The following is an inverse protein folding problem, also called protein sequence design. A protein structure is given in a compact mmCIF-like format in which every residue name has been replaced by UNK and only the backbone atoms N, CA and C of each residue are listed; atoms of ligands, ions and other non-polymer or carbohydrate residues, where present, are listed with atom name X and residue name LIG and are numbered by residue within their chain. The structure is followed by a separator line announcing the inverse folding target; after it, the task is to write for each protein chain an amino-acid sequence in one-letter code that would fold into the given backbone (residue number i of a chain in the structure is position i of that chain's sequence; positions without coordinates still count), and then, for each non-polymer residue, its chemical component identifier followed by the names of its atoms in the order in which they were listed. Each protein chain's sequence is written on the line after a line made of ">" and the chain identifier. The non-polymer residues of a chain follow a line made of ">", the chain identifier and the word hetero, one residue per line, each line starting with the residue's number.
data_IF_700240118557
#
_entry.id   IF_700240118557
#
_cell.length_a   1.000
_cell.length_b   1.000
_cell.length_c   1.000
_cell.angle_alpha   90.00
_cell.angle_beta   90.00
_cell.angle_gamma   90.00
#
_symmetry.space_group_name_H-M   'P 1'
#
loop_
_entity.id
_entity.type
_entity.pdbx_description
1 polymer ?
#
# COMPACT_ATOMS: atom_id res chain seq x y z
N UNK A 1 3.11 -0.23 9.43
CA UNK A 1 2.56 -1.45 10.03
C UNK A 1 3.54 -3.03 9.85
N UNK A 2 3.94 -3.63 10.64
CA UNK A 2 4.86 -4.59 10.26
C UNK A 2 4.06 -6.20 10.53
N UNK A 3 4.93 -6.69 9.41
CA UNK A 3 3.86 -8.00 9.31
C UNK A 3 5.26 -9.24 8.92
N UNK A 4 5.19 -10.22 10.00
CA UNK A 4 6.23 -10.98 10.18
C UNK A 4 5.95 -12.17 9.16
N UNK A 5 6.88 -12.81 8.02
CA UNK A 5 6.90 -14.03 7.82
C UNK A 5 7.72 -15.03 8.50
N UNK A 6 7.55 -16.07 8.44
CA UNK A 6 7.80 -17.08 8.53
C UNK A 6 8.89 -17.75 7.37
N UNK A 7 10.03 -18.52 7.84
CA UNK A 7 11.11 -19.40 6.34
C UNK A 7 9.72 -20.30 6.30
N UNK A 8 10.06 -20.60 4.71
CA UNK A 8 9.20 -21.88 4.25
C UNK A 8 10.25 -22.30 3.59
N UNK A 9 10.41 -23.66 3.72
CA UNK A 9 11.93 -24.50 3.56
C UNK A 9 12.08 -24.76 1.91
N UNK A 10 13.14 -23.97 1.54
CA UNK A 10 13.06 -24.19 -0.33
C UNK A 10 12.28 -22.71 -0.86
N UNK A 11 11.80 -22.01 -0.02
CA UNK A 11 10.68 -21.19 -0.71
C UNK A 11 11.15 -19.83 -0.29
N UNK A 12 10.96 -20.12 0.56
CA UNK A 12 11.35 -18.47 1.49
C UNK A 12 12.36 -18.41 3.04
N UNK A 13 13.34 -17.42 2.62
CA UNK A 13 13.87 -17.29 4.69
C UNK A 13 12.60 -16.38 4.64
N UNK A 14 12.93 -16.11 6.70
CA UNK A 14 12.38 -15.67 7.45
C UNK A 14 12.35 -14.01 7.25
N UNK A 15 11.50 -13.13 6.89
CA UNK A 15 11.58 -11.29 6.86
C UNK A 15 9.93 -10.61 7.14
N UNK A 16 10.82 -9.77 7.54
CA UNK A 16 9.68 -8.64 8.17
C UNK A 16 9.64 -7.22 6.76
N UNK A 17 8.25 -7.21 7.31
CA UNK A 17 7.48 -6.61 6.29
C UNK A 17 7.10 -5.28 6.64
N UNK A 18 7.59 -3.74 6.46
CA UNK A 18 7.02 -3.07 6.92
C UNK A 18 6.52 -1.76 6.19
N UNK A 19 4.95 -1.43 6.49
CA UNK A 19 4.87 -0.67 5.16
C UNK A 19 4.72 0.55 6.28
N UNK A 20 4.65 1.83 5.57
CA UNK A 20 5.20 3.16 5.90
C UNK A 20 4.37 4.56 5.08
N UNK A 21 3.63 4.99 5.83
CA UNK A 21 2.62 6.24 4.72
C UNK A 21 2.94 7.82 5.11
N UNK A 22 3.73 8.38 4.37
CA UNK A 22 3.62 9.51 4.74
C UNK A 22 3.39 10.67 4.48
N UNK A 23 2.59 11.56 4.76
CA UNK A 23 2.00 12.67 3.78
C UNK A 23 3.11 13.96 3.21
N UNK A 24 3.20 14.08 1.94
CA UNK A 24 3.73 15.12 1.71
C UNK A 24 3.31 16.82 2.20
N UNK A 25 2.12 16.73 2.68
CA UNK A 25 1.92 17.82 3.95
C UNK A 25 -0.15 17.65 3.84
N UNK A 26 -0.68 18.30 4.30
CA UNK A 26 -2.11 18.51 4.85
C UNK A 26 -3.17 17.63 3.74
N UNK A 27 -2.72 18.39 2.47
CA UNK A 27 -3.76 18.07 1.35
C UNK A 27 -3.00 17.41 0.12
N UNK A 28 -1.02 17.21 0.40
CA UNK A 28 -0.49 16.65 -0.65
C UNK A 28 -0.56 15.46 -0.80
N UNK A 29 0.55 15.09 -1.75
CA UNK A 29 0.70 13.46 -2.04
C UNK A 29 1.05 12.85 -1.11
N UNK A 30 1.02 11.45 -1.38
CA UNK A 30 1.18 10.62 0.37
C UNK A 30 2.36 9.58 -0.23
N UNK A 31 3.24 9.67 0.58
CA UNK A 31 4.63 8.66 -0.13
C UNK A 31 4.15 6.96 1.04
N UNK A 32 4.00 6.14 -0.07
CA UNK A 32 3.80 5.06 0.42
C UNK A 32 5.40 4.73 0.41
N UNK A 33 5.89 4.04 1.61
CA UNK A 33 7.37 3.45 2.04
C UNK A 33 6.94 1.69 2.45
N UNK A 34 7.85 0.81 1.52
CA UNK A 34 7.83 -0.38 2.19
C UNK A 34 9.82 -0.81 2.36
N UNK A 35 9.78 -1.05 3.57
CA UNK A 35 10.93 -1.51 3.91
C UNK A 35 10.93 -3.36 4.50
N UNK A 36 11.29 -4.05 3.53
CA UNK A 36 11.59 -5.77 3.80
C UNK A 36 13.40 -5.83 4.24
N UNK A 37 12.77 -6.25 5.90
CA UNK A 37 14.10 -6.67 6.46
C UNK A 37 14.15 -8.55 7.14
N UNK A 38 15.39 -8.94 6.05
CA UNK A 38 15.75 -10.25 6.62
C UNK A 38 17.29 -10.73 5.34
N UNK A 39 16.54 -11.90 5.17
CA UNK A 39 17.56 -12.17 4.40
C UNK A 39 17.43 -11.29 2.49
N UNK A 40 16.45 -10.82 2.28
CA UNK A 40 16.06 -10.15 1.12
C UNK A 40 15.54 -8.22 1.37
N UNK A 41 16.70 -7.88 2.09
CA UNK A 41 16.19 -6.37 2.62
C UNK A 41 16.36 -5.93 1.35
N UNK A 42 14.92 -5.17 1.15
CA UNK A 42 14.75 -3.93 0.47
C UNK A 42 14.32 -3.17 1.13
N UNK A 43 14.28 -1.45 0.47
CA UNK A 43 13.52 -0.55 0.68
C UNK A 43 13.13 -0.12 -0.17
N UNK A 44 11.70 0.34 -0.86
CA UNK A 44 11.31 0.62 -1.63
C UNK A 44 9.93 2.08 -1.70
N UNK A 45 9.43 2.84 -2.73
CA UNK A 45 8.85 3.64 -2.05
C UNK A 45 8.52 4.00 -3.04
N UNK A 46 6.53 4.45 -3.30
CA UNK A 46 5.46 5.04 -4.24
C UNK A 46 5.47 6.32 -4.00
N UNK A 47 5.14 7.36 -4.71
CA UNK A 47 4.34 8.75 -4.35
C UNK A 47 2.83 8.20 -5.10
N UNK A 48 2.07 8.47 -4.14
CA UNK A 48 0.62 8.28 -4.17
C UNK A 48 0.11 10.07 -4.58
N UNK A 49 -0.89 10.45 -5.60
CA UNK A 49 -0.95 11.83 -5.93
C UNK A 49 -2.22 11.70 -5.08
N UNK A 50 -2.25 11.62 -3.64
CA UNK A 50 -3.58 11.39 -3.26
C UNK A 50 -3.51 11.53 -1.83
N UNK A 51 -4.80 12.48 -1.29
CA UNK A 51 -4.59 12.71 0.30
C UNK A 51 -4.48 11.47 1.26
N UNK A 52 -4.16 12.07 2.08
CA UNK A 52 -3.91 10.56 3.14
C UNK A 52 -5.14 9.53 3.44
N UNK A 53 -6.19 10.22 3.47
CA UNK A 53 -7.62 9.97 3.71
C UNK A 53 -7.98 8.84 2.39
N UNK A 54 -7.76 9.05 1.40
CA UNK A 54 -7.47 8.18 0.10
C UNK A 54 -6.56 6.60 0.08
N UNK A 55 -5.46 7.10 1.10
CA UNK A 55 -4.19 6.05 0.82
C UNK A 55 -4.27 5.57 1.37
N UNK A 56 -4.90 5.43 3.02
CA UNK A 56 -4.62 4.49 4.17
C UNK A 56 -5.31 3.66 4.00
N UNK A 57 -6.55 3.58 3.03
CA UNK A 57 -7.17 2.25 2.60
C UNK A 57 -6.81 0.91 1.23
N UNK A 58 -5.91 1.86 0.65
CA UNK A 58 -4.79 1.23 -0.26
C UNK A 58 -3.43 0.92 0.82
N UNK A 59 -2.98 1.40 1.79
CA UNK A 59 -2.27 1.06 2.92
C UNK A 59 -2.34 -0.49 3.14
N UNK A 60 -4.18 -0.01 3.83
CA UNK A 60 -4.40 -1.52 4.49
C UNK A 60 -4.43 -2.95 3.49
N UNK A 61 -4.68 -2.64 2.28
CA UNK A 61 -5.24 -3.39 1.19
C UNK A 61 -3.60 -4.07 1.37
N UNK A 62 -2.52 -3.26 0.76
CA UNK A 62 -1.47 -3.90 0.66
C UNK A 62 -0.84 -4.49 1.61
N UNK A 63 -1.10 -4.04 2.70
CA UNK A 63 -0.61 -4.68 3.94
C UNK A 63 -1.02 -6.26 4.17
N UNK A 64 -2.95 -6.11 4.12
CA UNK A 64 -3.49 -7.22 4.42
C UNK A 64 -2.87 -8.34 3.14
N UNK A 65 -2.83 -8.47 2.24
CA UNK A 65 -2.62 -8.97 0.56
C UNK A 65 -1.04 -9.53 0.80
N UNK A 66 -0.31 -8.47 1.66
CA UNK A 66 1.37 -8.97 1.76
C UNK A 66 2.07 -8.48 0.26
N UNK A 67 1.44 -7.23 -0.50
CA UNK A 67 1.82 -7.09 -1.80
C UNK A 67 3.16 -6.68 -1.70
N UNK A 68 4.21 -7.44 -2.67
CA UNK A 68 5.37 -6.76 -2.91
C UNK A 68 5.78 -5.56 -3.66
N UNK A 69 6.92 -5.17 -3.31
CA UNK A 69 6.81 -3.85 -4.31
C UNK A 69 6.89 -3.50 -5.83
N UNK A 70 6.95 -4.91 -6.27
CA UNK A 70 7.73 -4.97 -7.39
C UNK A 70 6.18 -5.19 -8.47
N UNK A 71 4.87 -5.27 -7.59
CA UNK A 71 3.38 -5.13 -8.21
C UNK A 71 2.66 -4.27 -7.66
N UNK A 72 3.09 -3.22 -6.89
CA UNK A 72 2.67 -2.12 -6.47
C UNK A 72 1.67 -1.14 -7.60
N UNK A 73 2.75 -0.61 -8.54
CA UNK A 73 2.24 -0.23 -9.31
C UNK A 73 0.79 -0.82 -10.11
N UNK A 74 0.62 -2.16 -10.52
CA UNK A 74 -0.68 -2.57 -10.54
C UNK A 74 -1.91 -2.37 -10.17
N UNK A 75 -1.50 -3.36 -8.43
CA UNK A 75 -2.25 -3.34 -7.94
C UNK A 75 -3.23 -2.19 -7.10
N UNK A 76 -2.34 -0.97 -7.43
CA UNK A 76 -2.76 0.52 -6.84
C UNK A 76 -3.15 0.73 -8.36
N UNK A 77 -2.65 0.51 -9.21
CA UNK A 77 -3.70 1.37 -10.72
C UNK A 77 -5.31 0.45 -10.70
N UNK A 78 -5.36 -0.66 -10.10
CA UNK A 78 -6.30 -1.59 -10.44
C UNK A 78 -7.04 -1.26 -9.59
N UNK A 79 -6.57 -0.90 -8.11
CA UNK A 79 -7.45 -0.76 -6.86
C UNK A 79 -7.94 0.36 -6.53
N UNK A 80 -7.37 1.44 -6.73
CA UNK A 80 -7.10 3.02 -6.72
C UNK A 80 -8.78 3.39 -7.28
N UNK A 81 -9.13 3.02 -8.39
CA UNK A 81 -10.26 3.48 -9.02
C UNK A 81 -11.68 3.15 -7.99
N UNK A 82 -11.57 2.29 -7.04
CA UNK A 82 -12.68 1.17 -6.71
C UNK A 82 -12.93 2.09 -5.10
N UNK A 83 -11.59 2.70 -4.75
CA UNK A 83 -12.02 3.47 -3.39
C UNK A 83 -12.10 5.06 -4.25
N UNK A 84 -11.67 5.49 -4.90
CA UNK A 84 -12.49 6.31 -5.16
C UNK A 84 -13.74 6.56 -5.57
N UNK A 85 -14.70 5.59 -6.08
CA UNK A 85 -15.98 5.21 -6.27
C UNK A 85 -16.69 5.18 -5.07
N UNK A 86 -15.65 4.44 -4.31
CA UNK A 86 -16.42 4.39 -2.74
C UNK A 86 -16.45 5.41 -1.84
N UNK A 87 -15.35 6.32 -1.88
CA UNK A 87 -15.60 7.88 -1.25
C UNK A 87 -16.29 8.68 -2.11
N UNK A 88 -16.31 8.55 -3.52
CA UNK A 88 -17.59 9.41 -4.25
C UNK A 88 -19.02 9.57 -3.98
N UNK A 89 -19.02 7.95 -3.42
CA UNK A 89 -20.36 7.69 -3.14
C UNK A 89 -21.69 8.56 -2.13
N UNK A 90 -21.46 9.66 -2.19
CA UNK A 90 -22.29 10.55 -1.52
C UNK A 90 -22.22 11.31 -2.46
N UNK A 91 -23.71 11.29 -3.79
CA UNK A 91 -24.33 12.52 -4.49
C UNK A 91 -24.25 11.85 -5.78
N UNK A 92 -24.85 10.83 -6.31
CA UNK A 92 -26.09 10.81 -7.22
C UNK A 92 -27.33 10.10 -7.59
N UNK A 93 -28.36 11.05 -6.80
CA UNK A 93 -29.18 10.74 -7.40
C UNK A 93 -29.96 11.26 -8.95
N UNK A 94 -30.13 10.99 -9.66
CA UNK A 94 -30.32 11.30 -11.00
C UNK A 94 -30.53 9.65 -11.18
N UNK A 95 -32.42 9.63 -10.79
CA UNK A 95 -33.85 10.09 -12.11
C UNK A 95 -34.16 9.22 -12.48
#
# INVERSE_FOLDING_TARGET
>A
MTREFSAIEKLQLPYHLTYALAPAGTSGPCRLTLSRTGAAACCDSLVLDAPPQSCYPVLRYLYENAVQPEIWRDVIADFYPIIQQLDGKDGVCSE
#
